data_IF_106340756001
#
_entry.id   IF_106340756001
#
_cell.length_a   1.000
_cell.length_b   1.000
_cell.length_c   1.000
_cell.angle_alpha   90.00
_cell.angle_beta   90.00
_cell.angle_gamma   90.00
#
_symmetry.space_group_name_H-M   'P 1'
#
loop_
_entity.id
_entity.type
_entity.pdbx_description
1 polymer ?
#
# COMPACT_ATOMS: atom_id res chain seq x y z
N UNK A 1 10.03 11.07 23.81
CA UNK A 1 8.96 9.46 23.85
C UNK A 1 9.64 8.72 23.24
N UNK A 2 9.90 8.92 22.14
CA UNK A 2 10.41 8.20 20.74
C UNK A 2 12.10 8.13 20.48
N UNK A 3 12.47 8.60 20.95
CA UNK A 3 14.35 8.77 21.42
C UNK A 3 14.61 10.62 20.54
N UNK A 4 16.19 10.23 20.87
CA UNK A 4 16.62 11.68 20.20
C UNK A 4 16.91 11.48 18.58
N UNK A 5 17.80 12.57 18.02
CA UNK A 5 18.10 12.76 16.58
C UNK A 5 19.52 11.59 16.24
N UNK A 6 19.91 11.53 17.52
CA UNK A 6 20.86 9.85 17.07
C UNK A 6 20.16 9.06 17.30
N UNK A 7 19.21 8.50 18.66
CA UNK A 7 18.57 7.34 17.60
C UNK A 7 18.28 7.27 16.54
N UNK A 8 17.61 8.42 16.03
CA UNK A 8 16.79 8.27 14.68
C UNK A 8 17.42 8.06 13.49
N UNK A 9 18.88 8.48 13.44
CA UNK A 9 19.77 8.39 12.31
C UNK A 9 20.66 7.33 12.67
N UNK A 10 20.85 6.41 13.95
CA UNK A 10 21.46 5.12 14.07
C UNK A 10 19.94 3.85 13.63
N UNK A 11 19.10 3.98 13.87
CA UNK A 11 18.06 3.31 13.05
C UNK A 11 18.09 3.43 11.61
N UNK A 12 17.68 4.66 10.79
CA UNK A 12 18.49 4.65 9.70
C UNK A 12 19.55 3.95 9.53
N UNK A 13 20.47 4.21 9.94
CA UNK A 13 21.89 3.92 9.52
C UNK A 13 21.71 2.06 9.54
N UNK A 14 20.92 1.50 10.38
CA UNK A 14 20.98 0.10 10.52
C UNK A 14 20.18 -0.06 9.50
N UNK A 15 18.86 0.42 9.15
CA UNK A 15 18.26 -0.57 8.50
C UNK A 15 18.79 -0.57 6.79
N UNK A 16 19.48 0.96 6.84
CA UNK A 16 20.20 0.76 5.69
C UNK A 16 21.07 -0.17 4.92
N UNK A 17 22.18 -1.02 5.96
CA UNK A 17 23.54 -1.56 6.41
C UNK A 17 22.64 -3.10 5.94
N UNK A 18 21.07 -2.92 6.65
CA UNK A 18 20.27 -4.39 6.25
C UNK A 18 19.56 -4.31 4.46
N UNK A 19 20.19 -3.47 3.67
CA UNK A 19 19.78 -3.31 2.44
C UNK A 19 18.21 -2.98 2.76
N UNK A 20 17.39 -2.05 3.68
CA UNK A 20 16.20 -1.51 3.70
C UNK A 20 16.53 -0.25 3.74
N UNK A 21 14.85 0.23 2.89
CA UNK A 21 15.03 1.70 2.64
C UNK A 21 13.83 2.38 3.67
N UNK A 22 14.22 3.40 4.16
CA UNK A 22 13.58 4.33 5.31
C UNK A 22 12.85 5.41 4.66
N UNK A 23 11.55 5.45 4.80
CA UNK A 23 10.24 6.15 4.42
C UNK A 23 9.49 6.94 5.78
N UNK A 24 9.35 8.06 6.21
CA UNK A 24 8.51 8.60 7.02
C UNK A 24 7.01 9.29 6.60
N UNK A 25 6.36 9.41 7.79
CA UNK A 25 4.92 9.59 7.71
C UNK A 25 5.32 11.80 7.30
N UNK A 26 4.92 12.03 6.63
CA UNK A 26 4.89 13.93 6.32
C UNK A 26 3.52 14.08 6.30
N UNK A 27 2.77 15.10 7.06
CA UNK A 27 1.87 15.24 7.78
C UNK A 27 1.75 16.64 7.41
N UNK A 28 1.07 17.06 5.84
CA UNK A 28 1.30 18.76 5.60
C UNK A 28 -0.33 19.14 5.88
N UNK A 29 -1.37 18.91 6.13
CA UNK A 29 -2.51 19.18 6.07
C UNK A 29 -2.46 20.01 7.22
N UNK A 30 -2.50 19.96 8.23
CA UNK A 30 -2.49 20.74 9.84
C UNK A 30 -1.53 20.06 10.74
N UNK A 31 -1.06 21.26 11.71
CA UNK A 31 0.30 21.30 12.66
C UNK A 31 -1.13 20.84 14.13
N UNK A 32 -0.42 20.52 15.18
CA UNK A 32 -1.07 20.49 16.49
C UNK A 32 -1.25 22.06 17.17
N UNK A 33 -1.99 22.34 17.77
CA UNK A 33 -2.52 23.29 18.19
C UNK A 33 -1.29 25.04 18.85
N UNK A 34 -0.17 24.18 19.69
CA UNK A 34 1.08 24.36 20.19
C UNK A 34 2.34 24.52 18.68
N UNK A 35 1.96 24.37 17.98
CA UNK A 35 2.95 24.12 16.54
C UNK A 35 3.58 26.06 16.94
N UNK A 36 4.96 25.90 16.63
CA UNK A 36 5.78 27.74 16.72
C UNK A 36 4.40 28.38 15.61
N UNK A 37 4.97 27.88 14.74
CA UNK A 37 4.29 28.78 13.59
C UNK A 37 2.51 29.04 13.83
N UNK A 38 1.83 28.99 14.74
CA UNK A 38 0.20 29.13 15.18
C UNK A 38 1.09 30.75 15.32
N UNK A 39 2.00 30.66 16.36
CA UNK A 39 2.28 32.13 16.54
C UNK A 39 2.94 32.80 15.57
N UNK A 40 3.78 31.99 15.19
CA UNK A 40 5.24 33.12 14.28
C UNK A 40 4.85 33.21 13.09
N UNK A 41 3.90 32.35 12.22
CA UNK A 41 3.74 32.48 11.11
C UNK A 41 1.96 32.03 11.20
N UNK A 42 1.48 33.40 11.63
CA UNK A 42 -0.10 32.95 12.01
C UNK A 42 -0.98 33.28 10.45
N UNK A 43 -0.52 33.54 9.25
CA UNK A 43 -1.09 33.54 8.61
C UNK A 43 -1.05 32.20 7.06
N UNK A 44 -0.10 31.49 8.20
CA UNK A 44 0.10 29.86 7.57
C UNK A 44 -1.48 28.99 8.05
N UNK A 45 -1.90 29.49 8.49
CA UNK A 45 -3.64 28.97 8.77
C UNK A 45 -4.65 29.38 7.94
N UNK A 46 -5.62 28.34 7.99
CA UNK A 46 -6.98 28.65 7.79
C UNK A 46 -7.45 29.32 9.27
N UNK A 47 -7.84 30.33 9.13
CA UNK A 47 -8.46 31.23 10.50
C UNK A 47 -10.23 31.46 10.15
N UNK A 48 -10.94 31.14 11.27
CA UNK A 48 -11.94 31.70 11.70
C UNK A 48 -12.40 32.99 11.44
N UNK A 49 -13.53 33.47 10.87
CA UNK A 49 -13.55 35.09 10.20
C UNK A 49 -14.24 36.01 11.35
N UNK A 50 -14.37 34.84 12.65
CA UNK A 50 -15.18 35.81 13.70
C UNK A 50 -14.04 35.88 14.93
N UNK A 51 -13.43 34.98 15.06
CA UNK A 51 -12.60 34.97 16.18
C UNK A 51 -11.20 35.09 15.81
N UNK A 52 -10.84 34.67 14.92
CA UNK A 52 -9.53 35.11 13.91
C UNK A 52 -8.35 33.69 14.35
N UNK A 53 -9.11 32.63 15.37
CA UNK A 53 -8.33 31.44 15.87
C UNK A 53 -8.19 30.07 14.52
N UNK A 54 -7.05 29.92 14.51
CA UNK A 54 -6.80 28.36 13.30
C UNK A 54 -7.83 27.31 13.53
N UNK A 55 -8.69 26.93 12.53
CA UNK A 55 -9.64 26.07 12.37
C UNK A 55 -9.03 24.90 12.23
N UNK A 56 -9.82 23.51 12.71
CA UNK A 56 -9.55 22.18 11.95
C UNK A 56 -10.10 22.11 10.83
N UNK A 57 -9.37 21.38 10.13
CA UNK A 57 -10.31 20.25 9.03
C UNK A 57 -11.75 20.30 9.25
N UNK A 58 -12.54 21.17 8.27
CA UNK A 58 -14.02 21.34 8.26
C UNK A 58 -14.64 20.13 7.95
N UNK A 59 -15.96 19.42 9.15
CA UNK A 59 -16.36 17.88 8.41
C UNK A 59 -15.47 17.05 9.39
N UNK A 60 -14.57 17.10 10.19
CA UNK A 60 -13.97 15.72 10.81
C UNK A 60 -14.14 16.16 12.16
N UNK A 61 -13.71 15.09 13.18
CA UNK A 61 -13.53 15.43 14.51
C UNK A 61 -12.18 15.77 14.86
N UNK A 62 -11.08 16.10 14.02
CA UNK A 62 -9.81 16.29 14.52
C UNK A 62 -9.58 17.78 15.21
N UNK A 63 -10.09 17.78 16.55
CA UNK A 63 -10.19 19.72 16.82
C UNK A 63 -9.10 19.63 17.79
N UNK A 64 -7.98 19.27 17.76
CA UNK A 64 -6.73 18.83 18.07
C UNK A 64 -5.69 19.62 17.34
N UNK A 65 -6.34 19.32 15.96
CA UNK A 65 -5.47 20.07 15.32
C UNK A 65 -5.56 21.67 14.59
N UNK A 66 -4.68 22.16 13.18
CA UNK A 66 -4.92 23.04 13.26
C UNK A 66 -4.98 23.39 11.88
N UNK A 67 -5.14 23.59 11.02
CA UNK A 67 -5.35 23.52 9.36
C UNK A 67 -4.58 24.51 8.78
N UNK A 68 -3.48 23.80 7.63
CA UNK A 68 -2.54 25.05 7.26
C UNK A 68 -3.28 25.76 5.75
N UNK A 69 -3.22 26.98 5.02
CA UNK A 69 -3.40 27.39 3.98
C UNK A 69 -2.35 27.34 2.68
N UNK A 70 -2.69 25.66 2.07
CA UNK A 70 -1.83 26.17 0.82
C UNK A 70 -2.04 26.86 -0.11
N UNK A 71 -3.09 28.06 0.05
CA UNK A 71 -2.50 29.24 -0.81
C UNK A 71 -1.12 29.69 -0.46
N UNK A 72 -1.01 29.93 0.46
CA UNK A 72 0.26 30.43 1.01
C UNK A 72 1.63 30.17 0.30
N UNK A 73 1.71 30.44 -0.92
CA UNK A 73 3.15 30.55 -1.09
C UNK A 73 4.93 30.03 -0.43
N UNK A 74 5.02 31.17 0.96
CA UNK A 74 5.68 30.74 1.60
C UNK A 74 5.34 29.89 2.83
N UNK A 75 4.27 29.05 2.71
CA UNK A 75 4.01 27.84 3.59
C UNK A 75 4.69 27.04 2.41
N UNK A 76 4.34 26.72 1.15
CA UNK A 76 5.26 26.23 0.20
C UNK A 76 7.02 25.53 0.49
N UNK A 77 7.38 26.59 0.62
CA UNK A 77 8.76 26.92 0.61
C UNK A 77 9.06 26.43 2.25
N UNK A 78 8.82 26.89 3.25
CA UNK A 78 8.84 26.30 4.35
C UNK A 78 8.69 25.08 4.97
N UNK A 79 7.84 24.31 3.94
CA UNK A 79 7.16 22.79 4.08
C UNK A 79 8.50 22.11 3.09
N UNK A 80 8.69 22.61 2.14
CA UNK A 80 9.45 21.52 1.60
C UNK A 80 10.69 21.74 2.13
N UNK A 81 11.15 22.97 2.90
CA UNK A 81 12.58 23.55 3.19
C UNK A 81 12.85 22.28 4.67
N UNK A 82 11.41 21.67 5.23
CA UNK A 82 11.35 20.97 6.45
C UNK A 82 11.33 19.08 5.63
N UNK A 83 11.19 19.15 4.39
CA UNK A 83 11.45 17.53 3.85
C UNK A 83 12.82 17.69 3.71
N UNK A 84 13.50 18.96 2.76
CA UNK A 84 14.59 18.53 2.52
C UNK A 84 15.64 18.26 3.75
N UNK A 85 15.26 19.05 4.77
CA UNK A 85 16.03 18.67 6.35
C UNK A 85 15.94 17.68 6.40
N UNK A 86 14.70 16.86 6.65
CA UNK A 86 14.46 15.30 7.08
C UNK A 86 15.39 14.36 6.26
N UNK A 87 15.98 14.51 4.96
CA UNK A 87 16.63 14.10 3.69
C UNK A 87 18.10 14.13 4.10
N UNK A 88 18.49 15.66 4.34
CA UNK A 88 19.79 15.91 4.54
C UNK A 88 20.24 15.25 5.62
N UNK A 89 19.40 15.70 6.51
CA UNK A 89 19.71 15.31 7.88
C UNK A 89 19.99 13.75 8.53
N UNK A 90 19.26 12.61 7.62
CA UNK A 90 18.91 11.72 8.89
C UNK A 90 19.14 10.83 7.33
N UNK A 91 19.04 10.77 6.20
CA UNK A 91 19.55 10.33 4.88
C UNK A 91 18.14 9.17 4.51
N UNK A 92 17.03 9.62 4.99
CA UNK A 92 15.56 8.77 4.96
C UNK A 92 15.43 8.95 3.53
N UNK A 93 14.93 7.72 2.54
CA UNK A 93 14.75 7.39 1.29
C UNK A 93 13.76 7.82 0.52
N UNK A 94 12.60 8.62 1.61
CA UNK A 94 11.17 8.65 0.99
C UNK A 94 10.01 9.71 1.98
N UNK A 95 8.78 9.87 1.56
CA UNK A 95 7.74 10.18 2.26
C UNK A 95 6.64 9.21 2.07
N UNK A 96 5.85 9.20 3.34
CA UNK A 96 4.62 8.78 2.83
C UNK A 96 3.84 10.33 3.38
N UNK A 97 3.08 10.71 1.98
CA UNK A 97 2.45 12.05 2.33
C UNK A 97 0.60 11.87 2.99
N UNK A 98 0.84 12.06 4.15
CA UNK A 98 -0.80 11.96 4.54
C UNK A 98 -1.63 12.91 3.72
N UNK A 99 -3.25 12.53 3.61
CA UNK A 99 -3.65 13.23 3.34
C UNK A 99 -3.03 14.43 2.29
N UNK A 100 -2.56 13.87 1.09
CA UNK A 100 -2.08 14.58 0.07
C UNK A 100 -3.06 14.91 -0.89
N UNK A 101 -4.40 15.01 -0.88
CA UNK A 101 -5.22 15.83 -1.46
C UNK A 101 -5.65 17.37 -1.01
N UNK A 102 -5.28 17.49 0.22
CA UNK A 102 -5.52 18.70 1.09
C UNK A 102 -4.88 19.75 0.13
N UNK A 103 -3.69 19.63 0.12
CA UNK A 103 -2.36 20.32 -0.23
C UNK A 103 -2.20 21.02 -2.43
N UNK A 104 -2.91 20.34 -2.80
CA UNK A 104 -3.14 20.53 -4.22
C UNK A 104 -2.10 20.05 -4.89
N UNK A 105 -2.42 19.87 -6.82
CA UNK A 105 -1.76 18.80 -7.59
C UNK A 105 -0.45 20.04 -7.77
N UNK A 106 -0.30 21.65 -7.68
CA UNK A 106 0.37 22.50 -7.91
C UNK A 106 1.84 22.44 -6.65
N UNK A 107 1.35 22.09 -5.65
CA UNK A 107 1.99 21.87 -4.61
C UNK A 107 2.86 20.81 -4.67
N UNK A 108 2.33 19.83 -4.83
CA UNK A 108 3.14 18.28 -5.15
C UNK A 108 4.15 18.49 -5.91
N UNK A 109 3.80 19.11 -7.09
CA UNK A 109 4.37 18.91 -8.53
C UNK A 109 5.76 19.94 -8.54
N UNK A 110 5.70 20.87 -7.54
CA UNK A 110 6.98 21.72 -6.89
C UNK A 110 7.81 20.79 -6.35
N UNK A 111 7.03 20.57 -5.07
CA UNK A 111 7.63 19.43 -4.03
C UNK A 111 8.59 18.42 -4.49
N UNK A 112 7.56 17.90 -5.41
CA UNK A 112 8.56 16.33 -5.57
C UNK A 112 9.99 16.75 -6.87
N UNK A 113 9.07 17.36 -7.44
CA UNK A 113 10.54 18.42 -8.41
C UNK A 113 11.67 18.65 -7.56
N UNK A 114 11.77 19.42 -6.56
CA UNK A 114 12.65 19.78 -5.59
C UNK A 114 13.22 18.72 -4.81
N UNK A 115 12.53 17.57 -4.08
CA UNK A 115 12.77 16.46 -3.12
C UNK A 115 13.53 15.73 -4.31
N UNK A 116 13.20 15.30 -5.43
CA UNK A 116 13.97 14.68 -6.50
C UNK A 116 15.01 14.98 -7.08
N UNK A 117 15.15 16.58 -7.00
CA UNK A 117 16.47 17.43 -7.56
C UNK A 117 17.35 17.02 -5.84
N UNK A 118 16.74 17.13 -5.05
CA UNK A 118 17.93 16.76 -3.93
C UNK A 118 18.58 15.67 -3.30
N UNK A 119 17.82 14.38 -3.78
CA UNK A 119 17.82 13.29 -3.60
C UNK A 119 17.24 12.42 -5.01
N UNK A 120 18.14 12.08 -6.15
CA UNK A 120 17.65 11.44 -6.99
C UNK A 120 17.22 9.93 -6.65
N UNK A 121 16.07 9.19 -6.69
CA UNK A 121 15.51 8.64 -6.33
C UNK A 121 15.00 8.25 -5.07
N UNK A 122 14.63 9.44 -4.45
CA UNK A 122 13.43 9.21 -3.22
C UNK A 122 11.98 8.80 -3.43
N UNK A 123 11.68 7.97 -2.85
CA UNK A 123 10.36 7.94 -3.03
C UNK A 123 9.32 8.76 -1.89
N UNK A 124 8.21 8.98 -3.13
CA UNK A 124 7.28 9.64 -2.65
C UNK A 124 6.28 8.82 -3.04
N UNK A 125 5.32 8.74 -1.58
CA UNK A 125 3.94 8.13 -1.50
C UNK A 125 2.90 8.39 -1.23
N UNK A 126 1.90 8.76 -1.96
CA UNK A 126 0.84 9.71 -1.88
C UNK A 126 -0.21 8.48 -0.88
N UNK A 127 -0.86 9.36 -0.13
CA UNK A 127 -2.18 8.52 0.79
C UNK A 127 -3.21 9.19 -0.40
N UNK A 128 -3.55 8.80 -1.54
CA UNK A 128 -4.41 9.43 -2.20
C UNK A 128 -4.84 8.22 -3.56
N UNK A 129 -5.69 8.26 -4.20
CA UNK A 129 -5.83 7.23 -5.22
C UNK A 129 -6.51 8.69 -6.47
N UNK A 130 -5.90 9.52 -6.80
CA UNK A 130 -6.47 10.33 -7.81
C UNK A 130 -5.80 10.34 -8.85
N UNK A 131 -6.16 10.53 -10.43
CA UNK A 131 -5.55 10.26 -11.69
C UNK A 131 -4.38 11.48 -12.09
N UNK A 132 -4.10 12.36 -10.89
CA UNK A 132 -3.62 13.64 -11.11
C UNK A 132 -1.78 13.33 -10.45
N UNK A 133 -2.08 12.17 -9.60
CA UNK A 133 -1.08 12.18 -8.14
C UNK A 133 0.71 11.27 -8.94
N UNK A 134 0.43 10.57 -9.94
CA UNK A 134 1.61 10.49 -10.73
C UNK A 134 2.11 11.57 -11.73
N UNK A 135 1.69 12.27 -12.18
CA UNK A 135 1.04 13.80 -12.56
C UNK A 135 1.85 14.43 -11.76
N UNK A 136 2.06 14.62 -11.01
CA UNK A 136 2.49 15.97 -9.97
C UNK A 136 3.59 15.08 -9.31
N UNK A 137 4.48 13.56 -9.64
CA UNK A 137 5.56 13.19 -9.43
C UNK A 137 5.40 12.09 -8.66
N UNK A 138 4.22 12.04 -7.47
CA UNK A 138 4.52 11.05 -6.91
C UNK A 138 5.07 9.45 -7.59
N UNK A 139 5.93 8.52 -7.04
CA UNK A 139 6.22 7.22 -7.20
C UNK A 139 5.08 6.29 -6.78
N UNK A 140 4.04 6.32 -5.64
CA UNK A 140 3.35 5.27 -5.23
C UNK A 140 2.02 5.96 -4.54
N UNK A 141 1.14 5.27 -5.13
CA UNK A 141 -0.33 6.00 -4.27
C UNK A 141 -0.76 4.48 -3.34
N UNK A 142 -2.21 4.71 -2.39
CA UNK A 142 -3.16 3.53 -2.48
C UNK A 142 -3.86 3.06 -3.37
N UNK A 143 -3.55 1.40 -2.91
CA UNK A 143 -4.93 0.52 -3.89
C UNK A 143 -6.03 0.73 -2.83
N UNK A 144 -6.81 2.01 -2.46
CA UNK A 144 -7.78 1.98 -1.86
C UNK A 144 -9.35 1.64 -2.31
N UNK A 145 -9.32 2.18 -3.73
CA UNK A 145 -10.64 0.93 -4.03
C UNK A 145 -10.45 -0.58 -4.60
N UNK A 146 -9.17 -0.78 -4.45
CA UNK A 146 -8.84 -2.62 -4.24
C UNK A 146 -9.38 -2.97 -3.48
N UNK A 147 -8.98 -2.65 -2.09
CA UNK A 147 -9.25 -3.04 -0.88
C UNK A 147 -10.47 -2.85 -0.71
N UNK A 148 -11.65 -2.06 -0.76
CA UNK A 148 -12.40 -1.80 -0.53
C UNK A 148 -13.51 -3.18 -1.61
N UNK A 149 -13.31 -3.10 -2.65
CA UNK A 149 -13.47 -4.56 -3.51
C UNK A 149 -13.20 -5.67 -3.01
N UNK A 150 -11.80 -5.80 -2.44
CA UNK A 150 -11.53 -7.24 -2.39
C UNK A 150 -12.20 -7.34 -0.71
N UNK A 151 -12.39 -6.43 0.15
CA UNK A 151 -13.41 -6.56 1.42
C UNK A 151 -14.72 -7.00 1.21
N UNK A 152 -15.32 -6.31 0.73
CA UNK A 152 -16.90 -6.82 -0.43
C UNK A 152 -16.70 -8.04 -0.75
N UNK A 153 -15.35 -8.73 -1.85
CA UNK A 153 -15.49 -10.35 -2.14
C UNK A 153 -15.60 -10.99 -1.11
N UNK A 154 -14.55 -10.71 -0.23
CA UNK A 154 -14.51 -11.41 1.11
C UNK A 154 -15.91 -12.13 1.92
N UNK A 155 -16.57 -10.77 2.17
CA UNK A 155 -18.05 -10.29 2.46
C UNK A 155 -18.94 -11.31 1.92
N UNK A 156 -18.41 -11.56 0.40
CA UNK A 156 -19.68 -12.36 -0.08
C UNK A 156 -20.82 -11.29 -0.54
N UNK A 157 -20.30 -10.18 -0.24
CA UNK A 157 -21.07 -9.11 -1.64
C UNK A 157 -21.23 -8.93 -2.88
N UNK A 158 -19.72 -9.10 -3.17
CA UNK A 158 -19.27 -9.37 -4.60
C UNK A 158 -18.97 -10.56 -5.05
N UNK A 159 -19.05 -10.70 -6.63
CA UNK A 159 -18.09 -11.75 -6.90
C UNK A 159 -16.82 -11.51 -7.12
N UNK A 160 -15.77 -12.38 -7.65
CA UNK A 160 -14.40 -12.05 -8.08
C UNK A 160 -13.84 -11.41 -9.30
N UNK A 161 -14.94 -11.72 -9.97
CA UNK A 161 -14.87 -11.13 -11.16
C UNK A 161 -15.52 -9.41 -10.90
N UNK A 162 -15.13 -8.57 -9.85
CA UNK A 162 -15.86 -7.59 -9.56
C UNK A 162 -14.56 -6.71 -9.99
N UNK A 163 -13.42 -7.43 -9.15
CA UNK A 163 -11.92 -7.15 -9.17
C UNK A 163 -11.58 -6.26 -10.68
N UNK A 164 -12.21 -6.71 -11.66
CA UNK A 164 -11.74 -6.52 -13.17
C UNK A 164 -11.81 -5.01 -13.28
N UNK A 165 -13.13 -4.68 -12.46
CA UNK A 165 -13.70 -3.16 -12.65
C UNK A 165 -12.61 -2.14 -12.01
N UNK A 166 -11.89 -2.68 -11.21
CA UNK A 166 -11.19 -1.60 -10.50
C UNK A 166 -9.35 -1.39 -11.42
N UNK A 167 -8.97 -2.88 -12.17
CA UNK A 167 -8.73 -3.05 -12.97
C UNK A 167 -8.60 -2.04 -14.22
N UNK A 168 -9.66 -2.13 -14.44
CA UNK A 168 -10.17 -1.39 -15.88
C UNK A 168 -9.98 0.18 -15.61
N UNK A 169 -10.94 0.39 -14.52
CA UNK A 169 -10.66 1.99 -13.66
C UNK A 169 -9.00 2.46 -14.06
N UNK A 170 -7.88 1.49 -13.27
CA UNK A 170 -6.55 1.76 -12.89
C UNK A 170 -6.48 2.21 -14.40
N UNK A 171 -6.43 1.37 -15.31
CA UNK A 171 -6.06 1.41 -16.72
C UNK A 171 -6.38 2.56 -17.36
N UNK A 172 -7.66 2.93 -17.26
CA UNK A 172 -7.87 4.27 -18.40
C UNK A 172 -7.94 5.58 -17.72
N UNK A 173 -7.82 5.38 -16.30
CA UNK A 173 -7.53 6.64 -15.33
C UNK A 173 -6.20 7.40 -15.35
N UNK A 174 -5.47 6.63 -15.01
CA UNK A 174 -3.77 6.54 -15.23
C UNK A 174 -3.08 7.52 -16.12
N UNK A 175 -2.51 8.32 -16.26
CA UNK A 175 -1.94 8.92 -17.61
C UNK A 175 -0.29 8.40 -17.50
N UNK A 176 0.41 7.93 -16.25
CA UNK A 176 1.66 7.93 -16.25
C UNK A 176 1.74 6.56 -15.83
N UNK A 177 2.93 5.96 -15.36
CA UNK A 177 2.85 4.61 -14.99
C UNK A 177 3.36 5.25 -13.22
N UNK A 178 2.68 4.54 -12.75
CA UNK A 178 3.20 4.91 -11.38
C UNK A 178 2.72 2.94 -10.28
N UNK A 179 3.05 3.00 -9.20
CA UNK A 179 2.54 1.87 -8.40
C UNK A 179 1.88 1.92 -7.29
N UNK A 180 1.19 1.05 -7.23
CA UNK A 180 0.09 0.88 -5.99
C UNK A 180 0.40 0.40 -5.08
N UNK A 181 0.42 1.12 -3.76
CA UNK A 181 0.60 0.25 -2.54
C UNK A 181 -0.77 -0.36 -2.11
N UNK A 182 -0.55 -1.84 -2.32
CA UNK A 182 -1.89 -3.16 -1.95
C UNK A 182 -1.89 -3.38 -0.93
N UNK A 183 -2.58 -3.60 0.17
CA UNK A 183 -2.73 -4.14 1.70
C UNK A 183 -3.95 -4.99 1.46
N UNK A 184 -4.39 -5.56 3.25
CA UNK A 184 -5.21 -6.19 3.29
C UNK A 184 -5.58 -5.17 5.04
N UNK A 185 -4.66 -4.48 5.10
CA UNK A 185 -4.54 -3.60 6.08
C UNK A 185 -3.34 -2.71 6.58
N UNK A 186 -4.18 -1.44 6.98
CA UNK A 186 -3.28 -0.36 7.33
C UNK A 186 -3.69 0.26 8.51
N UNK A 187 -3.21 1.43 9.19
CA UNK A 187 -3.26 2.10 10.41
C UNK A 187 -4.49 2.39 10.62
N UNK A 188 -5.08 2.79 9.08
CA UNK A 188 -6.26 3.90 9.72
C UNK A 188 -7.62 2.59 9.40
N UNK A 189 -7.50 1.03 8.86
CA UNK A 189 -8.53 0.20 8.80
C UNK A 189 -8.15 -0.40 9.82
N UNK A 190 -7.09 -0.58 10.20
CA UNK A 190 -7.10 -1.33 11.62
C UNK A 190 -7.43 -1.03 12.66
N UNK A 191 -7.06 0.82 12.92
CA UNK A 191 -7.48 1.39 14.18
C UNK A 191 -8.97 1.67 14.09
N UNK A 192 -9.72 2.10 13.08
CA UNK A 192 -10.90 2.88 12.89
C UNK A 192 -11.86 1.63 12.63
N UNK A 193 -11.80 0.91 12.28
CA UNK A 193 -12.37 -0.71 11.42
C UNK A 193 -12.29 -1.65 12.44
N UNK A 194 -11.28 -2.61 11.39
CA UNK A 194 -11.32 -3.72 12.58
C UNK A 194 -9.47 -4.42 12.34
N UNK A 195 -8.73 -5.23 13.26
CA UNK A 195 -7.76 -5.73 13.13
C UNK A 195 -7.64 -6.40 11.49
N UNK A 196 -6.53 -6.42 11.05
CA UNK A 196 -6.65 -7.11 9.95
C UNK A 196 -7.48 -8.32 9.46
N UNK A 197 -7.30 -9.29 10.61
CA UNK A 197 -7.91 -10.67 10.54
C UNK A 197 -9.48 -10.39 10.96
N UNK A 198 -10.24 -9.13 11.43
CA UNK A 198 -11.30 -9.31 11.51
C UNK A 198 -11.75 -8.59 10.61
N UNK A 199 -11.06 -8.22 9.34
CA UNK A 199 -11.41 -7.89 8.21
C UNK A 199 -11.52 -8.86 7.27
N UNK A 200 -10.93 -9.47 7.23
CA UNK A 200 -10.89 -11.08 6.28
C UNK A 200 -10.46 -11.83 7.46
N UNK A 201 -11.23 -12.70 7.66
CA UNK A 201 -11.58 -13.67 8.75
C UNK A 201 -11.07 -15.17 8.49
N UNK A 202 -9.85 -16.13 9.20
CA UNK A 202 -9.60 -17.32 9.23
C UNK A 202 -9.06 -17.40 7.69
N UNK A 203 -9.76 -18.87 6.69
CA UNK A 203 -8.69 -18.92 5.57
C UNK A 203 -8.85 -17.89 4.43
N UNK A 204 -10.19 -16.80 4.43
CA UNK A 204 -10.17 -15.87 3.81
C UNK A 204 -8.90 -15.20 3.44
N UNK A 205 -7.99 -14.66 4.56
CA UNK A 205 -7.22 -14.16 4.70
C UNK A 205 -5.92 -13.89 3.34
N UNK A 206 -5.60 -15.46 3.51
CA UNK A 206 -4.42 -16.19 2.69
C UNK A 206 -4.76 -15.33 1.20
N UNK A 207 -5.83 -15.55 0.63
CA UNK A 207 -6.11 -15.29 -1.02
C UNK A 207 -5.39 -14.02 -1.45
N UNK A 208 -6.53 -13.33 -0.49
CA UNK A 208 -6.43 -11.80 -0.71
C UNK A 208 -4.74 -10.71 -0.63
N UNK A 209 -3.77 -12.23 0.56
CA UNK A 209 -2.46 -11.22 0.89
C UNK A 209 -1.42 -11.66 -0.31
N UNK A 210 -2.23 -12.88 -0.94
CA UNK A 210 -1.40 -13.36 -2.29
C UNK A 210 -1.93 -12.21 -3.33
N UNK A 211 -3.06 -11.48 -3.44
CA UNK A 211 -3.15 -10.67 -4.52
C UNK A 211 -2.64 -9.62 -4.31
N UNK A 212 -2.74 -9.18 -2.94
CA UNK A 212 -1.48 -7.99 -2.80
C UNK A 212 -0.27 -7.98 -2.95
N UNK A 213 0.76 -9.29 -2.97
CA UNK A 213 2.13 -9.35 -3.62
C UNK A 213 1.77 -9.43 -4.81
N UNK A 214 0.79 -9.77 -5.67
CA UNK A 214 1.14 -10.42 -6.92
C UNK A 214 0.51 -9.49 -8.37
N UNK A 215 -0.70 -8.79 -7.92
CA UNK A 215 -1.16 -7.57 -8.71
C UNK A 215 -0.04 -7.34 -9.73
N UNK A 216 -0.66 -6.58 -10.88
CA UNK A 216 0.02 -5.50 -11.62
C UNK A 216 0.58 -4.10 -10.82
N UNK A 217 1.32 -3.69 -11.56
CA UNK A 217 2.25 -2.09 -10.54
C UNK A 217 2.00 -2.23 -9.22
N UNK A 218 1.90 -3.75 -8.53
CA UNK A 218 1.98 -3.57 -7.36
C UNK A 218 3.13 -3.25 -6.30
N UNK A 219 3.00 -2.83 -5.04
CA UNK A 219 3.98 -2.72 -4.35
C UNK A 219 3.55 -3.25 -3.09
N UNK A 220 3.90 -4.69 -2.19
CA UNK A 220 3.11 -4.81 -1.12
C UNK A 220 3.31 -4.18 -0.09
N UNK A 221 2.12 -4.35 0.79
CA UNK A 221 2.09 -3.34 2.15
C UNK A 221 2.17 -4.28 2.89
N UNK A 222 3.23 -4.71 3.97
CA UNK A 222 2.78 -5.59 5.40
C UNK A 222 2.95 -5.35 6.17
N UNK A 223 1.62 -4.87 7.09
CA UNK A 223 1.30 -4.01 8.23
C UNK A 223 1.33 -4.96 9.81
N UNK A 224 2.47 -4.09 10.55
CA UNK A 224 2.91 -4.62 11.65
C UNK A 224 2.35 -5.73 12.27
N UNK A 225 2.46 -6.89 12.37
CA UNK A 225 2.01 -7.78 13.56
C UNK A 225 0.95 -8.37 12.86
N UNK A 226 1.04 -8.46 11.42
CA UNK A 226 0.16 -9.70 10.33
C UNK A 226 1.16 -11.23 10.36
N UNK A 227 2.29 -11.03 10.68
CA UNK A 227 3.42 -12.32 10.85
C UNK A 227 3.20 -13.28 12.09
N UNK A 228 2.20 -12.09 13.02
CA UNK A 228 1.88 -12.93 14.27
C UNK A 228 0.23 -13.33 14.17
N UNK A 229 -0.06 -13.07 12.98
CA UNK A 229 -1.80 -13.17 12.97
C UNK A 229 -2.66 -12.42 14.21
N UNK A 230 -1.90 -10.95 14.70
CA UNK A 230 -2.64 -10.06 15.62
C UNK A 230 -4.18 -9.38 15.72
N UNK A 231 -5.31 -10.14 16.41
CA UNK A 231 -6.54 -9.99 16.09
C UNK A 231 -6.86 -8.92 16.47
N UNK A 232 -5.96 -8.06 17.56
CA UNK A 232 -6.93 -6.50 18.39
C UNK A 232 -6.32 -5.97 17.18
N UNK A 233 -6.88 -4.59 17.52
CA UNK A 233 -7.13 -3.32 16.99
C UNK A 233 -5.46 -2.75 17.48
N UNK A 234 -4.88 -1.72 16.74
CA UNK A 234 -3.73 -1.26 17.96
C UNK A 234 -4.47 -0.30 17.28
N UNK A 235 -4.60 0.61 19.02
CA UNK A 235 -4.87 1.98 19.28
C UNK A 235 -4.10 3.40 18.53
N UNK A 236 -4.91 4.12 18.08
CA UNK A 236 -3.90 5.77 17.82
C UNK A 236 -3.86 6.52 19.42
N UNK A 237 -4.36 6.42 20.44
CA UNK A 237 -4.18 6.62 21.07
C UNK A 237 -3.99 6.59 22.47
N UNK A 238 -3.38 5.43 22.33
CA UNK A 238 -2.97 4.64 23.83
C UNK A 238 -1.93 3.89 22.99
N UNK A 239 -0.75 3.84 24.03
CA UNK A 239 0.45 2.95 23.71
C UNK A 239 0.50 1.27 24.22
N UNK A 240 -0.03 0.71 22.56
CA UNK A 240 -0.21 -0.32 22.62
C UNK A 240 0.52 -1.20 21.29
N UNK A 241 1.11 -2.71 22.22
CA UNK A 241 2.21 -3.19 22.62
C UNK A 241 1.98 -4.32 21.87
N UNK A 242 2.20 -4.36 20.19
CA UNK A 242 2.54 -5.62 19.87
C UNK A 242 2.96 -6.72 20.01
N UNK A 243 2.86 -8.06 20.46
CA UNK A 243 3.90 -9.17 21.21
C UNK A 243 3.44 -10.10 19.86
N UNK A 244 5.35 -10.18 19.49
CA UNK A 244 5.87 -11.24 18.31
C UNK A 244 5.99 -12.68 19.51
N UNK A 245 5.55 -13.73 19.08
CA UNK A 245 5.84 -14.97 19.65
C UNK A 245 5.97 -16.11 18.86
N UNK A 246 5.17 -16.41 18.13
CA UNK A 246 4.83 -17.56 17.45
C UNK A 246 5.27 -17.06 15.70
N UNK A 247 5.00 -16.08 15.37
CA UNK A 247 5.32 -15.57 13.88
C UNK A 247 4.71 -16.39 13.06
N UNK A 248 3.32 -17.11 13.39
CA UNK A 248 3.02 -18.10 12.46
C UNK A 248 2.80 -17.59 10.84
N UNK A 249 2.63 -17.03 10.23
CA UNK A 249 2.49 -16.39 9.17
C UNK A 249 3.73 -15.65 8.49
N UNK A 250 4.74 -15.96 9.10
CA UNK A 250 5.96 -15.24 8.45
C UNK A 250 6.81 -16.14 7.36
N UNK A 251 6.58 -17.17 7.04
CA UNK A 251 7.20 -17.99 6.58
C UNK A 251 6.03 -17.74 5.08
N UNK A 252 5.03 -17.78 5.42
CA UNK A 252 3.85 -17.15 4.08
C UNK A 252 4.09 -16.30 3.63
N UNK A 253 4.37 -15.17 4.42
CA UNK A 253 5.21 -13.76 3.60
C UNK A 253 6.03 -14.21 3.47
N UNK A 254 7.29 -14.39 3.83
CA UNK A 254 8.60 -14.84 3.39
C UNK A 254 8.85 -15.61 1.95
N UNK A 255 7.55 -16.46 1.65
CA UNK A 255 7.31 -17.48 -0.03
C UNK A 255 7.34 -16.43 -0.34
N UNK A 256 6.18 -15.40 -0.44
CA UNK A 256 6.09 -14.52 -1.22
C UNK A 256 6.92 -13.10 -1.61
N UNK A 257 7.30 -13.07 -0.53
CA UNK A 257 8.76 -12.07 -0.37
C UNK A 257 9.44 -12.25 -1.43
N UNK A 258 10.36 -13.57 -1.00
CA UNK A 258 11.48 -14.21 -2.16
C UNK A 258 10.92 -14.40 -2.97
N UNK A 259 9.72 -15.05 -3.65
CA UNK A 259 8.69 -14.83 -5.19
C UNK A 259 9.32 -13.39 -5.71
N UNK A 260 8.76 -12.35 -4.92
CA UNK A 260 8.96 -11.30 -5.43
C UNK A 260 10.30 -10.71 -5.82
N UNK A 261 10.92 -11.01 -4.58
CA UNK A 261 12.74 -10.71 -4.81
C UNK A 261 13.65 -11.38 -5.61
N UNK A 262 13.06 -12.45 -6.70
CA UNK A 262 13.73 -13.80 -6.75
C UNK A 262 13.59 -13.77 -8.55
N UNK A 263 11.84 -12.69 -9.14
CA UNK A 263 11.27 -13.37 -9.91
C UNK A 263 11.27 -11.90 -10.67
N UNK A 264 11.66 -11.72 -11.97
CA UNK A 264 10.80 -10.63 -12.84
C UNK A 264 9.52 -10.78 -13.01
N UNK A 265 9.27 -11.45 -13.20
CA UNK A 265 7.30 -11.41 -13.52
C UNK A 265 6.57 -10.74 -12.31
N UNK A 266 6.77 -10.10 -11.36
CA UNK A 266 6.29 -9.69 -10.41
C UNK A 266 6.54 -8.25 -10.27
N UNK A 267 7.59 -7.85 -11.37
CA UNK A 267 8.35 -6.46 -11.51
C UNK A 267 7.03 -5.37 -11.72
N UNK A 268 6.96 -4.06 -11.40
CA UNK A 268 6.02 -2.79 -10.89
C UNK A 268 5.21 -3.17 -13.20
N UNK A 269 6.15 -3.09 -14.07
CA UNK A 269 6.51 -3.09 -15.22
C UNK A 269 6.13 -4.91 -16.04
N UNK A 270 6.18 -5.45 -15.42
CA UNK A 270 6.18 -6.63 -15.88
C UNK A 270 4.58 -6.87 -16.62
N UNK A 271 4.44 -7.45 -17.65
CA UNK A 271 2.99 -7.73 -17.78
C UNK A 271 1.78 -8.98 -17.22
N UNK A 272 0.33 -8.08 -17.40
CA UNK A 272 -0.44 -9.05 -16.62
C UNK A 272 -1.47 -9.21 -17.60
N UNK A 273 -1.75 -10.53 -17.25
CA UNK A 273 -2.94 -11.64 -18.26
C UNK A 273 -3.91 -11.79 -17.64
N UNK A 274 -5.30 -11.71 -16.95
CA UNK A 274 -6.17 -12.23 -16.37
C UNK A 274 -6.47 -13.28 -17.51
N UNK A 275 -6.59 -14.56 -16.75
CA UNK A 275 -7.23 -16.17 -17.25
C UNK A 275 -8.75 -15.61 -17.20
N UNK A 276 -9.84 -16.16 -18.08
CA UNK A 276 -10.85 -16.16 -18.23
C UNK A 276 -11.27 -17.97 -17.86
N UNK A 277 -12.14 -18.28 -16.84
CA UNK A 277 -12.57 -19.92 -16.35
C UNK A 277 -13.83 -20.24 -16.57
N UNK A 278 -14.53 -21.48 -16.33
CA UNK A 278 -15.72 -21.49 -16.38
C UNK A 278 -16.56 -20.61 -14.89
N UNK A 279 -15.72 -20.62 -13.97
CA UNK A 279 -16.45 -19.35 -12.86
C UNK A 279 -15.89 -18.55 -12.32
N UNK A 280 -15.46 -17.27 -13.47
CA UNK A 280 -14.86 -16.20 -12.82
C UNK A 280 -15.63 -15.46 -11.55
N UNK A 281 -16.80 -15.58 -10.96
CA UNK A 281 -17.97 -15.04 -10.19
C UNK A 281 -16.94 -15.83 -8.78
N UNK A 282 -15.81 -16.77 -8.56
CA UNK A 282 -15.20 -17.48 -7.46
C UNK A 282 -13.92 -17.37 -7.87
N UNK A 283 -13.62 -18.01 -9.14
CA UNK A 283 -12.06 -17.95 -9.35
C UNK A 283 -11.43 -16.65 -10.06
N UNK A 284 -10.29 -16.33 -9.30
CA UNK A 284 -9.78 -14.91 -9.97
C UNK A 284 -8.30 -15.76 -10.43
N UNK A 285 -8.19 -15.92 -11.53
CA UNK A 285 -6.61 -16.36 -12.26
C UNK A 285 -6.21 -15.35 -13.29
N UNK A 286 -4.63 -15.45 -13.06
CA UNK A 286 -4.13 -14.07 -14.11
C UNK A 286 -2.66 -14.88 -13.83
N UNK A 287 -1.94 -14.64 -15.22
CA UNK A 287 -0.27 -14.89 -15.60
C UNK A 287 0.34 -13.00 -15.11
N UNK A 288 1.54 -13.18 -14.49
CA UNK A 288 2.63 -12.45 -14.91
C UNK A 288 3.56 -13.13 -15.53
N UNK A 289 4.46 -11.52 -16.73
CA UNK A 289 5.81 -12.36 -17.21
C UNK A 289 6.93 -11.23 -17.42
N UNK A 290 7.75 -11.49 -17.54
CA UNK A 290 9.16 -10.76 -17.66
C UNK A 290 10.26 -11.41 -18.39
N UNK A 291 10.98 -10.83 -19.81
CA UNK A 291 12.18 -11.90 -19.48
C UNK A 291 12.10 -13.31 -19.28
N UNK A 292 11.04 -13.80 -20.03
CA UNK A 292 10.65 -14.89 -20.07
C UNK A 292 10.45 -15.94 -18.46
N UNK A 293 10.68 -15.21 -17.34
CA UNK A 293 10.11 -15.53 -16.28
C UNK A 293 8.78 -15.05 -16.15
N UNK A 294 7.70 -16.57 -15.31
CA UNK A 294 6.47 -16.31 -15.34
C UNK A 294 5.89 -16.19 -13.93
N UNK A 295 4.94 -16.25 -13.58
CA UNK A 295 4.33 -16.07 -12.36
C UNK A 295 2.54 -16.84 -12.73
N UNK A 296 2.14 -17.93 -12.36
CA UNK A 296 0.73 -17.51 -12.44
C UNK A 296 0.01 -18.43 -10.85
N UNK A 297 -1.10 -17.39 -10.42
CA UNK A 297 -1.64 -17.08 -9.72
C UNK A 297 -3.01 -17.57 -10.21
N UNK A 298 -3.73 -18.48 -9.19
CA UNK A 298 -4.88 -18.95 -8.89
C UNK A 298 -5.96 -18.89 -7.21
N UNK A 299 -6.46 -18.12 -7.42
CA UNK A 299 -7.64 -17.84 -5.62
C UNK A 299 -8.96 -18.02 -6.23
N UNK A 300 -9.34 -18.89 -4.91
CA UNK A 300 -10.88 -19.51 -5.07
C UNK A 300 -10.99 -18.17 -3.61
N UNK A 301 -12.21 -17.01 -4.53
CA UNK A 301 -12.95 -16.57 -3.48
C UNK A 301 -13.89 -16.45 -3.17
N UNK A 302 -14.39 -17.42 -2.86
CA UNK A 302 -15.54 -18.00 -2.70
C UNK A 302 -15.42 -19.21 -1.06
N UNK A 303 -16.44 -19.69 -0.30
CA UNK A 303 -16.52 -20.47 0.91
C UNK A 303 -17.15 -21.76 0.27
N UNK A 304 -17.25 -22.03 -0.85
CA UNK A 304 -16.92 -23.31 -1.61
C UNK A 304 -15.96 -23.71 -2.39
N UNK A 305 -15.56 -25.61 -2.19
CA UNK A 305 -14.66 -25.76 -3.71
C UNK A 305 -15.22 -25.60 -4.72
N UNK A 306 -14.20 -25.22 -5.60
CA UNK A 306 -14.51 -24.89 -6.68
C UNK A 306 -13.66 -26.24 -7.74
N UNK A 307 -14.82 -26.61 -8.86
CA UNK A 307 -14.17 -26.91 -9.80
C UNK A 307 -14.51 -26.13 -11.21
N UNK A 308 -13.73 -26.30 -12.29
CA UNK A 308 -13.27 -25.01 -12.96
C UNK A 308 -12.75 -25.55 -14.28
N UNK A 309 -13.36 -25.40 -15.26
CA UNK A 309 -12.34 -25.55 -16.70
C UNK A 309 -11.82 -24.23 -16.97
N UNK A 310 -10.48 -24.08 -17.94
CA UNK A 310 -9.83 -22.98 -18.22
C UNK A 310 -10.45 -22.10 -19.66
N UNK A 311 -10.81 -21.38 -19.88
CA UNK A 311 -11.52 -20.76 -20.59
C UNK A 311 -10.18 -20.32 -21.96
N UNK A 312 -9.36 -19.63 -20.99
CA UNK A 312 -8.04 -18.62 -21.51
C UNK A 312 -7.04 -20.12 -21.06
N UNK A 313 -6.21 -21.08 -21.58
CA UNK A 313 -5.53 -21.98 -21.35
C UNK A 313 -3.93 -21.20 -20.40
N UNK A 314 -3.63 -21.56 -19.13
CA UNK A 314 -1.87 -21.53 -18.32
C UNK A 314 -1.15 -21.26 -19.37
N UNK A 315 -0.08 -20.39 -19.52
CA UNK A 315 0.91 -20.29 -20.27
C UNK A 315 1.78 -21.82 -20.67
N UNK A 316 1.96 -22.33 -19.85
CA UNK A 316 2.79 -23.67 -19.53
C UNK A 316 1.75 -24.79 -18.74
N UNK A 317 2.41 -26.15 -19.54
CA UNK A 317 1.20 -27.34 -18.95
C UNK A 317 1.34 -27.80 -17.06
N UNK A 318 2.90 -27.57 -16.85
CA UNK A 318 3.37 -27.81 -15.49
C UNK A 318 4.25 -26.68 -15.03
N UNK A 319 3.75 -26.48 -13.91
CA UNK A 319 4.48 -25.42 -12.52
C UNK A 319 5.06 -25.88 -11.75
N UNK A 320 5.61 -24.83 -11.04
CA UNK A 320 6.33 -25.22 -9.65
C UNK A 320 5.44 -24.19 -8.78
N UNK A 321 4.97 -24.87 -8.09
CA UNK A 321 4.42 -24.41 -7.15
C UNK A 321 5.06 -23.86 -6.05
N UNK A 322 5.30 -22.43 -5.54
CA UNK A 322 5.80 -21.73 -4.51
C UNK A 322 5.71 -21.82 -2.81
N UNK A 323 4.38 -23.06 -2.88
CA UNK A 323 4.41 -23.25 -0.96
C UNK A 323 4.48 -24.91 -1.04
N UNK A 324 4.25 -26.05 -1.93
CA UNK A 324 4.30 -27.15 -2.37
C UNK A 324 5.60 -27.88 -2.32
N UNK A 325 6.55 -26.64 -3.05
CA UNK A 325 7.98 -27.15 -3.61
C UNK A 325 8.38 -28.24 -4.99
N UNK A 326 7.32 -28.20 -5.57
CA UNK A 326 6.86 -29.56 -6.50
C UNK A 326 6.40 -28.63 -8.13
N UNK A 327 7.03 -29.80 -8.70
CA UNK A 327 6.09 -29.36 -10.15
C UNK A 327 5.04 -30.21 -10.40
N UNK A 328 3.74 -29.81 -10.63
CA UNK A 328 2.59 -29.81 -11.14
C UNK A 328 1.72 -29.23 -12.16
N UNK A 329 1.22 -30.03 -12.85
CA UNK A 329 -0.01 -29.38 -13.60
C UNK A 329 -0.62 -28.42 -13.01
N UNK A 330 -1.42 -27.53 -14.47
CA UNK A 330 -2.28 -26.32 -13.38
C UNK A 330 -3.87 -27.29 -12.92
N UNK A 331 -3.64 -26.73 -11.68
CA UNK A 331 -5.10 -27.03 -11.46
C UNK A 331 -6.34 -27.16 -11.66
N UNK A 332 -7.53 -27.34 -12.00
CA UNK A 332 -8.86 -27.86 -12.46
C UNK A 332 -9.71 -27.82 -11.14
N UNK A 333 -9.27 -28.07 -10.06
CA UNK A 333 -10.19 -27.74 -8.55
C UNK A 333 -9.37 -27.29 -7.37
N UNK A 334 -10.00 -26.58 -6.18
CA UNK A 334 -9.75 -25.99 -5.44
C UNK A 334 -10.25 -25.48 -4.34
N UNK A 335 -9.73 -25.80 -2.98
CA UNK A 335 -10.61 -25.44 -1.72
C UNK A 335 -11.21 -24.40 -1.37
N UNK A 336 -12.07 -24.07 -0.74
CA UNK A 336 -12.94 -22.83 -0.35
C UNK A 336 -11.56 -21.92 0.49
N UNK A 337 -11.11 -20.64 -0.31
CA UNK A 337 -10.48 -19.96 -0.22
C UNK A 337 -9.31 -20.13 0.21
N UNK A 338 -8.81 -21.26 -0.86
CA UNK A 338 -7.95 -22.21 -1.64
C UNK A 338 -7.32 -20.57 -2.63
N UNK A 339 -5.75 -20.96 -2.82
CA UNK A 339 -5.09 -20.32 -3.41
C UNK A 339 -3.68 -21.15 -4.11
N UNK A 340 -3.42 -20.99 -5.33
CA UNK A 340 -1.69 -21.55 -5.46
C UNK A 340 -1.43 -20.29 -6.25
N UNK A 341 0.15 -20.19 -6.14
CA UNK A 341 1.05 -19.43 -6.79
C UNK A 341 2.23 -20.28 -7.34
N UNK A 342 2.24 -20.23 -9.17
CA UNK A 342 2.96 -20.89 -9.63
C UNK A 342 4.33 -20.70 -10.38
N UNK A 343 5.36 -20.64 -10.44
CA UNK A 343 6.51 -20.02 -10.88
C UNK A 343 6.89 -20.85 -12.09
N UNK A 344 7.40 -19.85 -13.23
CA UNK A 344 8.68 -20.74 -13.89
C UNK A 344 9.35 -19.58 -13.81
N UNK A 345 10.88 -19.85 -13.72
CA UNK A 345 12.33 -19.28 -13.55
C UNK A 345 12.56 -19.48 -15.31
N UNK A 346 13.50 -18.30 -16.09
CA UNK A 346 14.22 -18.86 -17.30
C UNK A 346 15.70 -19.29 -16.71
#
# INVERSE_FOLDING_TARGET
EFGSMEDWKNLVNKAHNMGMKVIIDWVPNHTAPDHPWVKQHPDFFIRDSVTGIPVHQPGTDWTDTRKLDFKNRQLWDSTISSMKYWVAETGIDGFRCDHAQGQGRDFWTKANAELKKAKPGILMLAEAEDNWVYDAGFDMSYAWKFFHKAVDVAAGRRPASSLDSVLHEVDTTFKAPGLFLYFTSNHDENSWNKADYGTMPGASHAPFAVLTQTMKQSVPLIYSGQEEPVLDSVSFFYKDTITFAKLSRANFYKGLLNLRKNNPALAGDASFKKLATSNDAAIYAFEREKNGSKVLVVVNLSRLPQKFTWKDQPSEKEWDNLFLMNTEPVLTSIEPWGYVVYQKKR
#
